data_IF_642111236473
#
_entry.id   IF_642111236473
#
_cell.length_a   1.000
_cell.length_b   1.000
_cell.length_c   1.000
_cell.angle_alpha   90.00
_cell.angle_beta   90.00
_cell.angle_gamma   90.00
#
_symmetry.space_group_name_H-M   'P 1'
#
loop_
_entity.id
_entity.type
_entity.pdbx_description
1 polymer ?
#
# COMPACT_ATOMS: atom_id res chain seq x y z
N UNK A 1 8.85 -12.07 -15.78
CA UNK A 1 7.83 -10.98 -16.01
C UNK A 1 8.70 -9.87 -16.33
N UNK A 2 8.59 -8.72 -17.67
CA UNK A 2 8.36 -7.52 -18.01
C UNK A 2 7.82 -6.84 -19.01
N UNK A 3 7.56 -5.60 -18.90
CA UNK A 3 6.67 -4.65 -19.59
C UNK A 3 7.77 -4.58 -20.91
N UNK A 4 7.60 -4.28 -22.51
CA UNK A 4 7.53 -4.40 -23.40
C UNK A 4 7.06 -3.17 -24.16
N UNK A 5 8.13 -1.76 -24.45
CA UNK A 5 7.90 -0.83 -24.67
C UNK A 5 7.88 -0.62 -26.60
N UNK A 6 6.70 0.18 -26.79
CA UNK A 6 6.27 1.05 -28.42
C UNK A 6 7.64 1.14 -28.62
N UNK A 7 7.46 1.74 -30.25
CA UNK A 7 8.57 2.26 -30.99
C UNK A 7 8.11 3.91 -29.96
N UNK A 8 9.27 4.49 -29.78
CA UNK A 8 9.42 5.84 -29.10
C UNK A 8 8.95 6.98 -30.12
N UNK A 9 7.97 7.05 -30.83
CA UNK A 9 7.65 8.22 -31.69
C UNK A 9 7.49 9.73 -30.31
N UNK A 10 7.98 10.12 -29.27
CA UNK A 10 8.00 10.78 -28.43
C UNK A 10 8.26 10.68 -27.01
N UNK A 11 8.73 11.62 -26.35
CA UNK A 11 9.60 11.54 -24.97
C UNK A 11 8.75 10.39 -23.92
N UNK A 12 7.12 10.23 -24.65
CA UNK A 12 6.61 9.21 -23.49
C UNK A 12 6.61 8.09 -23.75
N UNK A 13 6.90 7.54 -22.76
CA UNK A 13 6.67 5.59 -23.48
C UNK A 13 5.47 4.58 -23.44
N UNK A 14 5.33 4.04 -24.07
CA UNK A 14 4.00 3.25 -24.26
C UNK A 14 4.31 1.87 -24.30
N UNK A 15 3.51 1.22 -22.44
CA UNK A 15 3.39 -0.20 -22.79
C UNK A 15 2.76 -1.03 -24.02
N UNK A 16 3.34 -1.81 -24.79
CA UNK A 16 2.79 -2.60 -25.73
C UNK A 16 2.21 -3.71 -25.87
N UNK A 17 3.26 -4.46 -24.87
CA UNK A 17 3.09 -5.87 -24.32
C UNK A 17 3.73 -6.86 -22.84
N UNK A 18 3.40 -7.41 -22.17
CA UNK A 18 4.27 -8.18 -21.29
C UNK A 18 4.53 -9.37 -21.57
N UNK A 19 5.82 -9.54 -21.15
CA UNK A 19 6.91 -11.17 -21.43
C UNK A 19 6.67 -11.70 -19.71
N UNK A 20 5.98 -13.01 -20.31
CA UNK A 20 6.04 -13.80 -18.72
C UNK A 20 6.49 -15.47 -18.89
N UNK A 21 6.57 -16.36 -17.71
CA UNK A 21 6.74 -17.41 -18.40
C UNK A 21 5.44 -18.30 -18.03
N UNK A 22 5.00 -18.92 -18.74
CA UNK A 22 4.33 -20.27 -18.51
C UNK A 22 4.50 -21.22 -17.71
N UNK A 23 3.08 -22.20 -17.68
CA UNK A 23 3.83 -23.19 -16.71
C UNK A 23 4.65 -24.15 -16.73
N UNK A 24 4.97 -24.23 -18.27
CA UNK A 24 6.53 -24.83 -18.64
C UNK A 24 7.20 -24.09 -18.61
N UNK A 25 7.87 -23.00 -18.30
CA UNK A 25 9.06 -22.49 -18.08
C UNK A 25 9.13 -21.56 -19.71
N UNK A 26 8.50 -21.47 -20.52
CA UNK A 26 8.42 -21.05 -21.79
C UNK A 26 8.50 -19.05 -21.44
N UNK A 27 8.73 -18.47 -22.40
CA UNK A 27 9.02 -16.97 -22.38
C UNK A 27 7.26 -17.06 -23.56
N UNK A 28 6.37 -16.07 -23.36
CA UNK A 28 5.46 -15.92 -23.64
C UNK A 28 4.46 -14.34 -23.70
N UNK A 29 4.14 -13.69 -24.43
CA UNK A 29 4.14 -12.81 -24.56
C UNK A 29 2.67 -12.17 -24.80
N UNK A 30 2.46 -11.11 -23.91
CA UNK A 30 0.86 -10.82 -24.24
C UNK A 30 0.62 -9.53 -24.60
N UNK A 31 -0.16 -9.35 -25.59
CA UNK A 31 -0.29 -7.36 -26.01
C UNK A 31 -1.34 -7.13 -25.22
N UNK A 32 -1.22 -5.35 -25.07
CA UNK A 32 -2.12 -4.52 -24.53
C UNK A 32 -2.58 -4.03 -25.70
N UNK A 33 -3.89 -3.56 -25.66
CA UNK A 33 -4.80 -2.29 -26.52
C UNK A 33 -4.85 -0.88 -25.77
N UNK A 34 -4.67 -1.17 -24.13
CA UNK A 34 -4.90 0.27 -23.60
C UNK A 34 -3.71 0.27 -22.49
N UNK A 35 -3.88 -0.46 -21.60
CA UNK A 35 -2.93 -0.49 -20.17
C UNK A 35 -2.19 -1.42 -19.97
N UNK A 36 -1.77 -1.33 -19.18
CA UNK A 36 -0.43 -2.49 -18.09
C UNK A 36 -0.21 -1.98 -17.05
N UNK A 37 -1.39 -2.63 -16.37
CA UNK A 37 -1.65 -2.69 -14.97
C UNK A 37 -1.18 -3.29 -14.25
N UNK A 38 0.45 -2.62 -13.18
CA UNK A 38 1.15 -3.53 -12.39
C UNK A 38 0.37 -3.80 -10.82
N UNK A 39 -0.20 -4.62 -10.46
CA UNK A 39 -1.19 -4.98 -9.13
C UNK A 39 0.01 -6.61 -8.50
N UNK A 40 1.55 -6.44 -8.25
CA UNK A 40 2.31 -7.43 -7.81
C UNK A 40 2.44 -7.45 -6.54
N UNK A 41 1.75 -6.40 -5.99
CA UNK A 41 2.00 -6.34 -4.22
C UNK A 41 3.71 -5.31 -4.10
N UNK A 42 4.05 -4.99 -3.17
CA UNK A 42 4.64 -3.93 -2.82
C UNK A 42 6.47 -4.66 -3.09
N UNK A 43 6.30 -6.00 -2.79
CA UNK A 43 7.41 -6.90 -2.84
C UNK A 43 8.33 -7.22 -4.74
N UNK A 44 6.81 -7.31 -5.28
CA UNK A 44 7.14 -7.72 -6.72
C UNK A 44 6.99 -6.90 -7.63
N UNK A 45 6.32 -5.75 -7.57
CA UNK A 45 5.93 -4.87 -8.41
C UNK A 45 7.37 -4.06 -8.73
N UNK A 46 8.40 -3.46 -7.64
CA UNK A 46 9.23 -2.67 -7.79
C UNK A 46 10.44 -3.48 -8.78
N UNK A 47 10.35 -4.56 -8.95
CA UNK A 47 11.53 -5.62 -9.47
C UNK A 47 11.04 -5.65 -11.23
N UNK A 48 9.62 -5.93 -11.46
CA UNK A 48 8.87 -5.87 -12.84
C UNK A 48 9.01 -4.49 -13.43
N UNK A 49 9.06 -3.34 -12.81
CA UNK A 49 9.61 -1.71 -13.10
C UNK A 49 10.98 -2.01 -13.39
N UNK A 50 12.26 -2.27 -13.04
CA UNK A 50 13.55 -2.10 -12.74
C UNK A 50 13.80 -3.35 -14.57
N UNK A 51 13.16 -4.33 -14.12
CA UNK A 51 13.02 -5.24 -15.47
C UNK A 51 13.03 -5.16 -16.81
N UNK A 52 11.83 -3.95 -16.82
CA UNK A 52 11.61 -2.87 -17.80
C UNK A 52 11.95 -1.99 -18.16
N UNK A 53 13.47 -1.50 -16.89
CA UNK A 53 14.08 -0.39 -17.45
C UNK A 53 13.41 0.75 -16.74
N UNK A 54 12.47 0.49 -15.75
CA UNK A 54 12.30 1.66 -15.04
C UNK A 54 12.75 1.88 -13.42
N UNK A 55 13.73 2.73 -13.63
CA UNK A 55 14.33 2.38 -12.03
C UNK A 55 15.95 3.45 -11.82
N UNK A 56 16.55 3.28 -11.08
CA UNK A 56 17.64 3.78 -11.00
C UNK A 56 18.32 3.59 -12.27
N UNK A 57 18.48 4.93 -13.18
CA UNK A 57 19.53 4.68 -14.46
C UNK A 57 21.08 3.79 -14.34
N UNK A 58 21.82 3.90 -13.31
CA UNK A 58 23.18 3.46 -13.15
C UNK A 58 22.94 1.85 -12.43
N UNK A 59 21.95 1.96 -11.65
CA UNK A 59 21.51 0.34 -10.69
C UNK A 59 21.50 -0.58 -12.27
N UNK A 60 20.47 0.01 -12.86
CA UNK A 60 19.90 -0.83 -14.21
C UNK A 60 21.05 -0.60 -14.99
N UNK A 61 21.82 -0.03 -15.50
CA UNK A 61 22.98 -0.11 -16.23
C UNK A 61 24.04 -1.05 -15.89
N UNK A 62 23.99 -1.48 -14.30
CA UNK A 62 25.40 -2.13 -13.61
C UNK A 62 24.51 -3.70 -13.87
N UNK A 63 23.15 -3.85 -14.07
CA UNK A 63 22.48 -4.93 -14.06
C UNK A 63 22.30 -5.51 -15.58
N UNK A 64 22.62 -4.76 -16.59
CA UNK A 64 22.67 -4.87 -17.72
C UNK A 64 21.31 -4.69 -18.43
N UNK A 65 20.71 -3.93 -17.77
CA UNK A 65 19.58 -3.24 -18.45
C UNK A 65 19.34 -2.33 -19.11
N UNK A 66 18.94 -1.84 -20.20
CA UNK A 66 18.82 -0.63 -20.79
C UNK A 66 17.67 0.43 -20.13
N UNK A 67 17.64 1.52 -19.52
CA UNK A 67 17.28 2.78 -18.82
C UNK A 67 16.39 3.02 -19.79
N UNK A 68 15.18 2.52 -19.42
CA UNK A 68 14.20 3.27 -20.74
C UNK A 68 13.47 4.72 -19.70
N UNK A 69 13.23 4.59 -18.25
CA UNK A 69 12.85 5.94 -17.38
C UNK A 69 13.65 5.97 -16.40
N UNK A 70 14.20 7.19 -16.39
CA UNK A 70 15.05 7.56 -14.93
C UNK A 70 13.83 7.39 -14.30
N UNK A 71 13.93 6.82 -12.95
CA UNK A 71 13.04 6.64 -11.73
C UNK A 71 13.67 5.67 -10.96
N UNK A 72 14.88 6.60 -10.04
CA UNK A 72 15.29 5.93 -8.90
C UNK A 72 14.68 5.69 -7.82
N UNK A 73 13.62 6.39 -7.27
CA UNK A 73 12.49 5.57 -6.29
C UNK A 73 12.08 4.45 -6.70
N UNK A 74 12.09 3.52 -7.66
CA UNK A 74 11.78 2.34 -7.69
C UNK A 74 12.49 1.66 -6.83
N UNK A 75 11.35 0.65 -5.93
CA UNK A 75 12.35 -0.28 -4.78
C UNK A 75 12.59 0.11 -3.42
N UNK A 76 12.35 1.83 -3.99
CA UNK A 76 12.80 2.07 -2.55
C UNK A 76 11.38 2.67 -1.54
N UNK A 77 12.32 3.56 -0.46
CA UNK A 77 11.06 3.75 0.96
C UNK A 77 10.14 2.56 0.94
N UNK A 78 10.97 1.23 1.07
CA UNK A 78 10.01 0.01 1.79
C UNK A 78 9.85 0.03 3.42
N UNK A 79 8.47 0.53 3.63
CA UNK A 79 8.43 0.68 5.13
C UNK A 79 7.50 -0.44 4.93
N UNK A 80 8.22 -1.14 6.45
CA UNK A 80 7.36 -2.90 7.39
C UNK A 80 7.69 -2.64 8.60
N UNK A 81 6.37 -3.48 9.04
CA UNK A 81 6.32 -3.41 10.98
C UNK A 81 7.00 -4.34 10.97
N UNK A 82 8.01 -4.66 11.65
CA UNK A 82 8.64 -5.92 12.79
C UNK A 82 7.63 -6.44 13.80
N UNK A 83 7.71 -7.94 13.69
CA UNK A 83 6.58 -8.55 14.59
C UNK A 83 7.32 -9.12 15.74
N UNK A 84 7.55 -8.89 16.82
CA UNK A 84 8.14 -9.75 17.93
C UNK A 84 7.01 -9.98 19.00
N UNK A 85 6.88 -11.20 18.74
CA UNK A 85 6.61 -12.06 19.79
C UNK A 85 7.05 -13.08 21.44
N UNK A 86 6.10 -12.57 22.07
CA UNK A 86 5.92 -12.53 23.18
C UNK A 86 5.77 -13.88 23.79
N UNK A 87 6.23 -15.03 24.34
CA UNK A 87 5.84 -16.46 24.41
C UNK A 87 5.74 -16.91 26.14
N UNK A 88 4.90 -17.04 26.71
CA UNK A 88 4.97 -17.23 28.38
C UNK A 88 4.08 -18.78 28.37
N UNK A 89 4.53 -19.67 29.33
CA UNK A 89 3.29 -20.90 29.94
C UNK A 89 2.56 -19.88 30.86
N UNK A 90 1.32 -20.22 30.42
CA UNK A 90 0.29 -19.80 31.84
C UNK A 90 -0.65 -21.18 32.19
N UNK A 91 -0.56 -21.08 33.23
CA UNK A 91 -2.16 -22.08 33.92
C UNK A 91 -3.50 -21.49 33.68
N UNK A 92 -3.43 -20.22 32.93
CA UNK A 92 -4.68 -19.65 32.36
C UNK A 92 -5.23 -20.40 31.33
N UNK A 93 -6.69 -20.66 31.61
CA UNK A 93 -7.81 -21.58 30.43
C UNK A 93 -8.18 -20.30 29.66
N UNK A 94 -7.25 -19.76 28.62
CA UNK A 94 -8.18 -18.81 27.53
C UNK A 94 -9.24 -19.10 26.70
N UNK A 95 -10.41 -19.28 26.96
CA UNK A 95 -11.81 -19.38 26.13
C UNK A 95 -11.76 -18.26 25.01
N UNK A 96 -10.98 -18.29 23.93
CA UNK A 96 -11.16 -17.49 22.68
C UNK A 96 -10.03 -17.37 21.86
N UNK A 97 -10.29 -16.83 20.86
CA UNK A 97 -9.19 -16.88 19.69
C UNK A 97 -8.31 -15.60 19.83
N UNK A 98 -6.86 -15.91 19.31
CA UNK A 98 -5.62 -14.87 19.16
C UNK A 98 -6.24 -14.05 18.30
N UNK A 99 -6.32 -12.87 19.17
CA UNK A 99 -5.96 -11.43 18.09
C UNK A 99 -4.69 -11.85 17.65
N UNK A 100 -3.84 -11.21 16.38
CA UNK A 100 -3.00 -10.26 15.80
C UNK A 100 -2.43 -9.86 17.11
N UNK A 101 -2.85 -9.24 17.56
CA UNK A 101 -2.69 -8.26 19.12
C UNK A 101 -3.15 -8.80 19.63
N UNK A 102 -2.45 -8.87 21.02
CA UNK A 102 -3.57 -9.04 22.11
C UNK A 102 -3.18 -8.07 23.08
N UNK A 103 -4.25 -7.01 23.26
CA UNK A 103 -4.12 -6.07 24.03
C UNK A 103 -4.90 -6.52 25.40
N UNK A 104 -4.01 -6.34 26.03
CA UNK A 104 -4.99 -7.08 27.93
C UNK A 104 -5.88 -5.59 27.95
N UNK A 105 -7.35 -6.18 27.95
CA UNK A 105 -8.28 -5.57 28.52
C UNK A 105 -7.80 -4.61 29.79
N UNK A 106 -8.49 -3.44 30.30
CA UNK A 106 -8.34 -3.09 31.33
C UNK A 106 -8.83 -3.57 32.53
N UNK A 107 -9.87 -4.29 32.21
CA UNK A 107 -9.92 -5.60 33.77
C UNK A 107 -9.08 -6.98 33.31
N UNK A 108 -8.40 -7.29 32.49
CA UNK A 108 -7.34 -8.30 32.60
C UNK A 108 -5.92 -7.63 33.10
N UNK A 109 -5.63 -6.32 32.54
CA UNK A 109 -4.59 -5.43 33.62
C UNK A 109 -4.86 -5.00 34.99
N UNK A 110 -6.05 -4.86 35.55
CA UNK A 110 -6.42 -4.03 36.53
C UNK A 110 -7.30 -5.35 37.58
N UNK A 111 -7.39 -6.62 37.08
CA UNK A 111 -8.22 -7.00 37.70
C UNK A 111 -9.26 -6.83 39.11
N UNK A 112 -9.11 -7.10 40.35
CA UNK A 112 -10.15 -7.03 41.01
C UNK A 112 -10.35 -5.23 41.48
N UNK A 113 -9.19 -4.60 40.95
CA UNK A 113 -9.11 -2.57 41.22
C UNK A 113 -9.62 -2.27 40.08
N UNK A 114 -10.21 -2.97 38.72
CA UNK A 114 -10.46 -2.52 37.81
C UNK A 114 -11.89 -1.44 37.81
N UNK A 115 -12.44 -2.25 38.55
CA UNK A 115 -13.94 -1.44 38.99
C UNK A 115 -13.90 0.02 40.03
N UNK A 116 -12.62 -0.22 40.93
CA UNK A 116 -12.21 1.52 41.54
C UNK A 116 -11.29 2.02 40.59
N UNK A 117 -10.62 1.99 39.91
CA UNK A 117 -9.97 2.63 39.36
C UNK A 117 -10.86 3.50 37.76
N UNK A 118 -11.73 2.56 37.58
CA UNK A 118 -12.97 3.21 36.45
C UNK A 118 -13.58 4.08 37.29
N UNK A 119 -14.20 4.15 38.10
CA UNK A 119 -14.37 4.89 39.16
C UNK A 119 -14.25 6.33 39.46
N UNK A 120 -12.22 5.95 40.11
CA UNK A 120 -11.26 7.05 39.96
C UNK A 120 -11.30 7.95 38.64
N UNK A 121 -10.89 7.24 37.29
CA UNK A 121 -10.92 7.74 36.10
C UNK A 121 -12.26 9.15 36.03
N UNK A 122 -13.19 8.20 36.14
CA UNK A 122 -14.41 9.19 35.53
C UNK A 122 -14.62 9.67 36.61
N UNK A 123 -14.27 10.23 37.77
CA UNK A 123 -14.96 10.97 38.68
C UNK A 123 -13.67 11.74 38.50
N UNK A 124 -12.66 12.00 38.09
CA UNK A 124 -11.56 12.76 37.84
C UNK A 124 -11.30 13.58 36.47
N UNK A 125 -12.18 12.69 35.64
CA UNK A 125 -12.40 13.38 33.56
C UNK A 125 -13.28 14.51 34.33
N UNK A 126 -12.74 15.51 33.94
CA UNK A 126 -14.20 16.84 33.87
C UNK A 126 -14.36 16.37 32.21
N UNK A 127 -15.33 16.15 32.54
CA UNK A 127 -16.46 15.88 31.28
C UNK A 127 -17.08 17.50 30.72
N UNK A 128 -16.06 17.72 29.80
CA UNK A 128 -16.66 19.12 28.97
C UNK A 128 -17.33 17.47 27.50
N UNK A 129 -17.86 17.07 27.62
CA UNK A 129 -18.63 16.01 26.95
C UNK A 129 -20.40 16.33 26.18
N UNK A 130 -20.57 17.76 25.69
CA UNK A 130 -22.11 17.33 25.41
C UNK A 130 -21.32 17.45 23.67
N UNK A 131 -22.20 16.24 23.28
CA UNK A 131 -22.17 15.85 22.06
C UNK A 131 -20.77 14.71 21.90
N UNK A 132 -20.83 13.26 21.76
CA UNK A 132 -20.06 12.30 21.25
C UNK A 132 -21.22 12.01 20.25
N UNK A 133 -20.87 12.20 18.73
CA UNK A 133 -21.82 11.69 17.73
C UNK A 133 -21.43 10.37 17.50
N UNK A 134 -23.04 9.34 18.00
CA UNK A 134 -22.86 8.12 17.42
C UNK A 134 -22.25 8.30 16.46
N UNK A 135 -21.01 7.19 16.03
CA UNK A 135 -20.28 7.15 15.14
C UNK A 135 -21.43 6.00 14.46
N UNK A 136 -22.12 6.69 13.28
CA UNK A 136 -22.49 5.46 12.40
C UNK A 136 -21.30 5.70 11.27
N UNK A 137 -21.18 4.27 10.87
CA UNK A 137 -20.47 3.92 10.16
C UNK A 137 -20.90 4.38 8.81
N UNK A 138 -20.29 5.33 8.45
CA UNK A 138 -21.01 5.82 6.45
C UNK A 138 -19.51 5.18 6.09
N UNK A 139 -20.12 4.69 4.60
CA UNK A 139 -18.86 4.03 3.84
C UNK A 139 -17.98 5.46 3.08
N UNK A 140 -16.87 5.24 3.28
CA UNK A 140 -15.63 5.96 2.93
C UNK A 140 -15.60 6.81 1.93
N UNK A 141 -15.86 8.14 2.16
CA UNK A 141 -16.55 9.18 1.78
C UNK A 141 -14.31 9.47 0.73
N UNK A 142 -14.41 9.98 -0.01
CA UNK A 142 -13.49 10.12 -1.01
C UNK A 142 -12.42 11.46 -0.38
N UNK A 143 -11.07 10.93 -1.13
CA UNK A 143 -10.13 12.19 -0.45
C UNK A 143 -10.28 13.29 -0.97
N UNK A 144 -10.16 14.07 0.42
CA UNK A 144 -10.47 15.30 0.14
C UNK A 144 -8.76 15.88 -0.31
N UNK A 145 -8.51 17.60 -0.39
CA UNK A 145 -8.49 18.07 -1.75
C UNK A 145 -6.77 18.77 -1.35
N UNK A 146 -5.45 17.90 -1.52
CA UNK A 146 -4.41 18.54 -1.70
C UNK A 146 -4.02 17.78 -2.67
N UNK A 147 -4.21 18.67 -3.67
CA UNK A 147 -3.74 18.27 -5.63
C UNK A 147 -4.31 20.03 -6.01
N UNK A 148 -2.57 20.60 -5.84
CA UNK A 148 -2.80 22.11 -6.71
C UNK A 148 -2.64 21.61 -7.84
N UNK A 149 -3.75 22.18 -8.89
CA UNK A 149 -3.87 22.21 -10.57
C UNK A 149 -2.49 22.82 -11.27
N UNK A 150 -1.69 21.84 -11.86
CA UNK A 150 -0.88 22.41 -12.85
C UNK A 150 -1.81 23.09 -14.12
N UNK A 151 -1.79 24.20 -14.66
CA UNK A 151 -2.25 24.71 -15.61
C UNK A 151 -2.56 23.86 -16.76
N UNK A 152 -3.49 23.35 -17.08
CA UNK A 152 -3.58 22.35 -18.62
C UNK A 152 -4.46 23.41 -19.54
N UNK A 153 -3.96 23.36 -20.64
CA UNK A 153 -4.71 24.37 -21.74
C UNK A 153 -6.12 24.12 -22.66
N UNK A 154 -6.67 24.53 -22.01
CA UNK A 154 -8.45 24.97 -22.84
C UNK A 154 -8.19 24.35 -24.84
N UNK A 155 -8.58 23.45 -25.40
CA UNK A 155 -8.57 23.45 -26.64
C UNK A 155 -10.34 23.07 -26.61
N UNK A 156 -11.08 23.78 -27.33
CA UNK A 156 -12.63 24.26 -27.55
C UNK A 156 -12.23 22.97 -28.99
N UNK A 157 -13.05 21.95 -28.82
CA UNK A 157 -13.76 21.13 -30.11
C UNK A 157 -15.35 21.30 -30.16
N UNK A 158 -16.23 21.78 -30.97
CA UNK A 158 -17.55 21.51 -31.82
C UNK A 158 -17.24 20.64 -32.76
N UNK A 159 -18.26 19.84 -32.51
CA UNK A 159 -18.69 18.53 -33.12
C UNK A 159 -19.76 18.48 -33.92
N UNK A 160 -19.84 17.80 -35.15
CA UNK A 160 -20.68 18.24 -36.43
C UNK A 160 -21.90 18.04 -36.54
#
# INVERSE_FOLDING_TARGET
MKVLWGEAESERQVAVRVEYLDEQGEVQTAMTRREVILSAGALRTPPILEASGVGDKDRLKGLGIEPRIDLPGVGENLQDQANVPLLYTGTLNVSGSSPYATFVTASQLFGDDFEDIAAYVLSNLSLSITNVPTEQHSPPSQPGPNQSPHPHLTTSTAAP
#
